data_IF_958544460625
#
_entry.id   IF_958544460625
#
_cell.length_a   1.000
_cell.length_b   1.000
_cell.length_c   1.000
_cell.angle_alpha   90.00
_cell.angle_beta   90.00
_cell.angle_gamma   90.00
#
_symmetry.space_group_name_H-M   'P 1'
#
loop_
_entity.id
_entity.type
_entity.pdbx_description
1 polymer ?
#
# COMPACT_ATOMS: atom_id res chain seq x y z
N UNK A 1 8.13 -40.56 -6.96
CA UNK A 1 8.67 -39.43 -6.01
C UNK A 1 6.97 -38.32 -5.70
N UNK A 2 6.20 -38.80 -4.70
CA UNK A 2 4.86 -38.43 -4.07
C UNK A 2 5.16 -37.02 -4.08
N UNK A 3 5.00 -35.84 -4.82
CA UNK A 3 4.73 -34.37 -4.52
C UNK A 3 3.76 -34.26 -3.45
N UNK A 4 5.04 -34.26 -2.00
CA UNK A 4 3.89 -33.58 -1.09
C UNK A 4 2.73 -32.71 -1.38
N UNK A 5 1.87 -32.32 -1.60
CA UNK A 5 0.67 -31.47 -1.96
C UNK A 5 0.59 -30.85 -0.44
N UNK A 6 1.26 -29.70 -0.50
CA UNK A 6 1.04 -28.66 0.08
C UNK A 6 0.00 -28.10 0.50
N UNK A 7 -0.95 -28.54 1.85
CA UNK A 7 -1.82 -27.91 1.59
C UNK A 7 -2.08 -26.52 2.49
N UNK A 8 -2.90 -25.66 2.11
CA UNK A 8 -3.44 -24.45 3.49
C UNK A 8 -4.74 -24.35 3.45
N UNK A 9 -5.26 -24.76 4.86
CA UNK A 9 -6.43 -24.77 5.27
C UNK A 9 -6.64 -23.58 6.18
N UNK A 10 -8.09 -23.10 5.38
CA UNK A 10 -8.98 -22.10 5.84
C UNK A 10 -9.56 -22.39 6.67
N UNK A 11 -9.08 -21.73 8.52
CA UNK A 11 -10.22 -22.36 9.67
C UNK A 11 -11.21 -22.03 9.52
N UNK A 12 -12.11 -22.96 10.18
CA UNK A 12 -13.99 -23.02 10.02
C UNK A 12 -14.75 -22.32 11.14
N UNK A 13 -13.93 -21.90 12.10
CA UNK A 13 -14.07 -20.58 12.60
C UNK A 13 -13.82 -19.20 13.02
N UNK A 14 -14.45 -18.47 12.56
CA UNK A 14 -14.24 -16.71 12.79
C UNK A 14 -13.35 -16.75 13.81
N UNK A 15 -12.35 -16.32 14.04
CA UNK A 15 -11.57 -16.01 14.64
C UNK A 15 -11.55 -14.47 15.31
N UNK A 16 -11.43 -13.77 14.38
CA UNK A 16 -11.49 -12.50 14.69
C UNK A 16 -12.49 -11.24 13.41
N UNK A 17 -12.75 -10.20 13.63
CA UNK A 17 -13.33 -9.41 12.31
C UNK A 17 -12.45 -8.24 11.63
N UNK A 18 -12.31 -8.34 10.55
CA UNK A 18 -11.67 -7.60 9.90
C UNK A 18 -12.13 -6.06 10.02
N UNK A 19 -11.54 -4.89 10.20
CA UNK A 19 -12.22 -3.66 10.02
C UNK A 19 -11.33 -2.92 9.37
N UNK A 20 -12.61 -2.51 8.17
CA UNK A 20 -11.90 -1.54 7.03
C UNK A 20 -11.55 -0.52 7.41
N UNK A 21 -11.30 0.90 6.87
CA UNK A 21 -11.00 2.37 7.29
C UNK A 21 -12.27 2.85 7.51
N UNK A 22 -12.34 3.95 8.00
CA UNK A 22 -13.53 4.68 7.96
C UNK A 22 -13.48 5.64 6.47
N UNK A 23 -14.63 5.44 5.93
CA UNK A 23 -15.06 6.28 4.96
C UNK A 23 -14.23 7.96 5.40
N UNK A 24 -13.20 8.28 4.43
CA UNK A 24 -12.74 9.62 5.00
C UNK A 24 -13.97 10.71 4.46
N UNK A 25 -14.70 11.09 5.16
CA UNK A 25 -15.58 12.32 4.43
C UNK A 25 -13.94 13.55 3.95
N UNK A 26 -13.41 13.43 3.00
CA UNK A 26 -12.35 14.30 2.84
C UNK A 26 -13.29 15.35 1.65
N UNK A 27 -12.93 16.23 1.74
CA UNK A 27 -13.39 17.06 0.38
C UNK A 27 -12.42 16.49 -1.12
N UNK A 28 -13.25 15.44 -1.35
CA UNK A 28 -12.82 14.39 -2.32
C UNK A 28 -11.78 15.13 -3.45
N UNK A 29 -12.15 16.46 -3.86
CA UNK A 29 -11.84 17.41 -4.91
C UNK A 29 -10.27 17.98 -4.98
N UNK A 30 -10.24 18.12 -3.58
CA UNK A 30 -8.88 19.07 -3.27
C UNK A 30 -7.94 17.99 -3.60
N UNK A 31 -8.25 16.83 -2.57
CA UNK A 31 -6.88 15.51 -2.68
C UNK A 31 -6.80 14.91 -3.73
N UNK A 32 -7.77 14.73 -4.45
CA UNK A 32 -7.90 14.19 -5.87
C UNK A 32 -7.41 15.14 -6.99
N UNK A 33 -7.47 16.13 -6.91
CA UNK A 33 -6.70 17.61 -7.48
C UNK A 33 -5.02 17.19 -7.35
N UNK A 34 -4.73 16.83 -6.09
CA UNK A 34 -3.37 17.29 -5.53
C UNK A 34 -2.63 15.73 -6.33
N UNK A 35 -3.43 14.76 -6.02
CA UNK A 35 -2.88 13.75 -6.51
C UNK A 35 -2.83 13.37 -7.96
N UNK A 36 -3.57 14.05 -9.19
CA UNK A 36 -3.75 14.59 -10.44
C UNK A 36 -2.50 15.24 -10.84
N UNK A 37 -2.08 15.95 -10.10
CA UNK A 37 -1.07 16.84 -10.29
C UNK A 37 0.38 16.00 -9.73
N UNK A 38 0.41 15.18 -8.50
CA UNK A 38 1.57 14.24 -8.75
C UNK A 38 1.82 13.53 -9.42
N UNK A 39 1.08 13.23 -9.76
CA UNK A 39 1.03 11.96 -10.86
C UNK A 39 1.19 12.78 -12.34
N UNK A 40 1.09 13.99 -12.41
CA UNK A 40 1.91 15.00 -13.94
C UNK A 40 3.34 15.00 -13.36
N UNK A 41 3.21 15.79 -11.98
CA UNK A 41 4.80 15.60 -11.60
C UNK A 41 5.89 14.38 -12.15
N UNK A 42 5.40 13.13 -11.66
CA UNK A 42 5.82 11.62 -12.03
C UNK A 42 6.22 11.89 -13.26
N UNK A 43 5.47 11.61 -13.90
CA UNK A 43 5.03 11.74 -15.62
C UNK A 43 6.15 12.37 -15.90
N UNK A 44 6.18 13.76 -15.87
CA UNK A 44 7.39 14.84 -16.27
C UNK A 44 8.62 14.73 -15.82
N UNK A 45 8.80 13.81 -14.39
CA UNK A 45 10.16 13.69 -14.36
C UNK A 45 10.77 12.16 -14.90
N UNK A 46 9.84 11.14 -15.41
CA UNK A 46 9.88 10.30 -16.26
C UNK A 46 10.28 10.84 -17.46
N UNK A 47 9.99 11.38 -18.15
CA UNK A 47 10.35 12.18 -19.22
C UNK A 47 11.37 12.50 -19.34
N UNK A 48 11.96 13.23 -18.30
CA UNK A 48 13.01 14.11 -18.01
C UNK A 48 13.98 12.93 -18.22
N UNK A 49 14.32 12.10 -17.37
CA UNK A 49 15.29 10.28 -17.02
C UNK A 49 15.01 9.76 -18.37
N UNK A 50 14.57 9.77 -19.12
CA UNK A 50 14.36 9.61 -20.20
C UNK A 50 15.35 10.15 -21.22
N UNK A 51 14.87 11.30 -20.99
CA UNK A 51 15.70 12.22 -22.33
C UNK A 51 17.59 12.51 -21.74
N UNK A 52 17.42 12.54 -20.21
CA UNK A 52 18.93 12.78 -20.22
C UNK A 52 19.82 11.38 -20.50
N UNK A 53 18.98 9.71 -19.82
CA UNK A 53 19.50 8.79 -20.53
C UNK A 53 19.84 8.42 -22.06
N UNK A 54 18.90 8.96 -23.06
CA UNK A 54 19.27 9.42 -24.43
C UNK A 54 20.21 10.59 -24.93
N UNK A 55 21.02 10.94 -24.05
CA UNK A 55 21.53 12.38 -24.34
C UNK A 55 23.41 11.25 -23.52
N UNK A 56 23.01 10.73 -23.04
CA UNK A 56 24.07 10.12 -21.84
C UNK A 56 24.45 8.60 -22.28
N UNK A 57 23.59 8.28 -23.83
CA UNK A 57 23.76 6.84 -23.84
C UNK A 57 23.53 5.39 -22.93
N UNK A 58 22.83 5.87 -21.87
CA UNK A 58 22.42 4.91 -20.73
C UNK A 58 21.29 4.75 -20.57
N UNK A 59 20.86 3.32 -19.74
CA UNK A 59 19.51 3.28 -19.72
C UNK A 59 18.94 3.99 -18.92
N UNK A 60 17.47 4.44 -18.71
CA UNK A 60 16.53 5.12 -17.74
C UNK A 60 17.06 4.86 -16.09
N UNK A 61 17.23 3.67 -15.76
CA UNK A 61 17.48 2.98 -14.17
C UNK A 61 18.87 3.73 -13.51
N UNK A 62 20.01 3.88 -14.54
CA UNK A 62 20.86 4.40 -14.05
C UNK A 62 21.05 5.96 -14.50
N UNK A 63 20.07 6.54 -14.18
CA UNK A 63 20.36 7.91 -14.34
C UNK A 63 19.76 8.13 -12.91
N UNK A 64 18.64 7.76 -12.55
CA UNK A 64 18.09 7.89 -11.31
C UNK A 64 17.24 6.45 -11.07
N UNK A 65 17.22 5.81 -9.91
CA UNK A 65 16.02 4.69 -9.73
C UNK A 65 14.52 5.49 -9.34
N UNK A 66 13.95 4.56 -9.34
CA UNK A 66 12.08 5.11 -9.37
C UNK A 66 12.14 5.47 -7.51
N UNK A 67 12.80 5.18 -6.76
CA UNK A 67 12.32 6.09 -5.28
C UNK A 67 13.32 7.04 -5.26
N UNK A 68 14.23 7.70 -6.31
CA UNK A 68 14.82 8.84 -6.31
C UNK A 68 13.86 9.43 -6.95
N UNK A 69 12.79 9.31 -7.75
CA UNK A 69 11.47 10.05 -8.28
C UNK A 69 10.45 10.42 -8.06
N UNK A 70 10.36 9.29 -6.58
CA UNK A 70 9.54 9.47 -5.70
C UNK A 70 9.65 10.34 -4.65
N UNK A 71 11.12 10.57 -4.24
CA UNK A 71 11.98 11.37 -3.16
C UNK A 71 11.83 13.00 -3.99
N UNK A 72 11.87 12.74 -5.15
CA UNK A 72 12.09 14.15 -6.11
C UNK A 72 10.63 14.58 -6.30
N UNK A 73 9.54 13.89 -6.33
CA UNK A 73 8.01 14.16 -6.71
C UNK A 73 7.66 14.48 -4.94
N UNK A 74 7.82 14.25 -3.77
CA UNK A 74 8.43 14.06 -2.78
C UNK A 74 8.48 15.63 -2.53
N UNK A 75 10.07 15.71 -2.14
CA UNK A 75 10.76 16.82 -1.96
C UNK A 75 9.88 18.14 -2.81
N UNK A 76 10.40 18.09 -4.21
CA UNK A 76 10.02 19.02 -4.64
C UNK A 76 11.42 19.75 -4.70
N UNK A 77 12.93 19.39 -4.97
CA UNK A 77 13.80 20.79 -5.03
C UNK A 77 14.18 21.51 -6.16
N UNK A 78 14.34 23.15 -5.02
CA UNK A 78 14.08 23.86 -6.26
C UNK A 78 15.47 24.55 -6.67
N UNK A 79 17.09 23.73 -5.99
CA UNK A 79 18.21 23.98 -5.99
C UNK A 79 18.67 22.88 -5.99
N UNK A 80 20.13 22.78 -6.20
CA UNK A 80 20.92 21.62 -6.08
C UNK A 80 21.32 21.23 -4.16
N UNK A 81 20.74 22.08 -3.65
CA UNK A 81 21.13 21.99 -2.08
C UNK A 81 20.23 21.26 -1.52
N UNK A 82 18.71 21.55 -2.07
CA UNK A 82 17.84 20.67 -1.57
C UNK A 82 17.69 19.17 -2.30
N UNK A 83 18.69 18.93 -3.00
CA UNK A 83 19.09 17.32 -3.26
C UNK A 83 19.50 16.82 -2.04
N UNK A 84 19.75 17.36 -0.86
CA UNK A 84 20.76 17.08 -0.06
C UNK A 84 20.43 15.82 0.71
N UNK A 85 18.70 15.83 1.08
CA UNK A 85 17.37 14.85 1.48
C UNK A 85 17.50 13.37 0.54
N UNK A 86 17.41 13.69 -0.70
CA UNK A 86 17.31 12.72 -1.75
C UNK A 86 18.33 11.39 -1.29
N UNK A 87 17.67 10.16 -0.50
CA UNK A 87 18.74 8.96 -0.28
C UNK A 87 18.44 7.92 -1.78
N UNK A 88 20.00 7.35 -1.81
CA UNK A 88 19.61 6.42 -2.99
C UNK A 88 20.43 7.15 -4.31
N UNK A 89 20.78 8.43 -4.02
CA UNK A 89 21.46 9.09 -5.34
C UNK A 89 22.62 9.82 -4.77
N UNK A 90 23.52 8.94 -5.82
CA UNK A 90 24.98 9.04 -5.29
C UNK A 90 25.28 10.89 -5.78
N UNK A 91 26.01 11.31 -5.27
CA UNK A 91 26.03 13.01 -5.56
C UNK A 91 26.83 13.16 -6.68
N UNK A 92 27.50 12.72 -7.04
CA UNK A 92 28.15 12.90 -8.86
C UNK A 92 26.97 12.74 -9.73
N UNK A 93 25.84 11.76 -9.45
CA UNK A 93 24.73 11.96 -10.44
C UNK A 93 23.81 13.17 -9.69
N UNK A 94 23.97 13.50 -8.53
CA UNK A 94 23.05 14.40 -8.03
C UNK A 94 23.93 15.84 -9.03
N UNK A 95 25.02 16.27 -9.21
CA UNK A 95 25.61 16.95 -9.21
C UNK A 95 25.23 17.36 -11.56
N UNK A 96 25.36 15.77 -11.51
CA UNK A 96 25.30 15.87 -13.19
C UNK A 96 24.28 16.03 -13.51
N UNK A 97 22.84 15.55 -13.02
CA UNK A 97 21.38 15.55 -13.42
C UNK A 97 20.76 16.13 -12.78
N UNK A 98 20.49 16.85 -11.82
CA UNK A 98 19.83 17.65 -10.50
C UNK A 98 19.65 18.59 -11.67
N UNK A 99 20.51 19.43 -12.23
CA UNK A 99 19.69 20.63 -12.27
C UNK A 99 18.62 20.54 -13.61
N UNK A 100 18.88 19.51 -14.71
CA UNK A 100 17.69 18.78 -15.01
C UNK A 100 16.24 18.62 -14.68
N UNK A 101 16.65 17.72 -13.55
CA UNK A 101 15.47 17.46 -12.93
C UNK A 101 14.53 18.79 -12.34
N UNK A 102 15.57 19.58 -11.42
CA UNK A 102 15.41 20.79 -10.56
C UNK A 102 14.18 21.88 -11.82
N UNK A 103 14.61 21.99 -12.70
CA UNK A 103 14.10 22.45 -13.92
C UNK A 103 13.11 22.16 -14.16
N UNK A 104 12.66 20.80 -14.53
CA UNK A 104 10.96 20.66 -14.15
C UNK A 104 10.70 20.42 -13.69
N UNK A 105 11.00 20.28 -12.36
CA UNK A 105 10.19 20.25 -10.92
C UNK A 105 9.61 21.72 -11.12
N UNK A 106 10.52 22.76 -11.10
CA UNK A 106 10.18 24.50 -11.34
C UNK A 106 8.96 24.32 -11.78
N UNK A 107 9.44 24.05 -13.53
CA UNK A 107 8.17 24.42 -14.11
C UNK A 107 6.75 23.78 -13.90
N UNK A 108 6.94 22.63 -13.64
CA UNK A 108 5.53 21.74 -13.57
C UNK A 108 5.21 22.63 -11.90
N UNK A 109 5.88 22.87 -10.88
CA UNK A 109 5.41 23.54 -10.01
C UNK A 109 4.95 24.92 -9.96
N UNK A 110 5.24 25.87 -10.22
CA UNK A 110 4.92 26.79 -11.20
C UNK A 110 3.41 27.07 -12.06
N UNK A 111 3.43 26.10 -13.14
CA UNK A 111 2.18 25.76 -14.37
C UNK A 111 1.18 25.45 -12.84
N UNK A 112 1.50 24.35 -11.95
CA UNK A 112 0.43 23.95 -10.86
C UNK A 112 -0.07 24.73 -9.58
N UNK A 113 1.01 25.82 -9.03
CA UNK A 113 1.02 26.01 -7.78
C UNK A 113 1.40 25.73 -6.70
N UNK A 114 2.50 24.74 -6.80
CA UNK A 114 2.98 23.52 -5.88
C UNK A 114 3.83 24.31 -5.57
N UNK A 115 3.59 24.23 -3.77
CA UNK A 115 5.11 24.30 -3.01
C UNK A 115 6.45 23.81 -3.16
N UNK A 116 7.39 24.37 -3.13
CA UNK A 116 8.54 24.21 -3.69
C UNK A 116 9.46 23.86 -2.18
N UNK A 117 10.24 22.78 -2.38
CA UNK A 117 11.10 22.49 -1.32
C UNK A 117 10.12 22.04 -0.03
N UNK A 118 9.76 21.30 -0.45
CA UNK A 118 8.95 20.40 0.43
C UNK A 118 9.92 19.67 1.65
N UNK A 119 10.12 20.15 3.26
CA UNK A 119 10.49 19.70 3.45
C UNK A 119 10.47 18.01 4.49
N UNK A 120 10.20 16.94 3.47
CA UNK A 120 10.21 15.63 3.54
C UNK A 120 8.28 15.97 3.92
N UNK A 121 7.61 17.02 3.33
CA UNK A 121 5.97 16.76 3.14
C UNK A 121 5.98 16.27 1.60
N UNK A 122 6.12 15.05 1.95
CA UNK A 122 5.44 13.64 1.59
C UNK A 122 4.08 14.54 2.40
N UNK A 123 2.60 14.12 1.69
CA UNK A 123 1.64 13.90 2.36
C UNK A 123 2.18 13.11 3.86
N UNK A 124 2.48 13.46 4.77
CA UNK A 124 2.81 13.38 6.36
C UNK A 124 1.64 12.78 6.41
N UNK A 125 0.33 12.03 6.13
CA UNK A 125 -0.79 12.03 6.56
C UNK A 125 -1.43 11.42 7.39
N UNK A 126 0.17 10.89 8.00
CA UNK A 126 -0.31 10.04 9.46
C UNK A 126 0.75 10.55 10.30
N UNK A 127 -0.19 11.17 11.71
CA UNK A 127 0.51 11.07 12.68
C UNK A 127 1.88 10.27 12.82
N UNK A 128 2.78 10.65 13.54
CA UNK A 128 4.31 10.01 13.71
C UNK A 128 3.80 8.55 14.33
N UNK A 129 3.04 8.73 15.46
CA UNK A 129 2.77 7.67 16.41
C UNK A 129 1.82 6.58 14.95
N UNK A 130 1.33 6.64 14.43
CA UNK A 130 0.93 5.84 12.85
C UNK A 130 1.96 5.35 12.06
N UNK A 131 2.72 6.70 11.63
CA UNK A 131 4.12 6.23 11.08
C UNK A 131 4.56 5.12 11.47
N UNK A 132 5.09 5.38 13.03
CA UNK A 132 5.66 4.41 13.41
C UNK A 132 5.56 2.86 13.69
N UNK A 133 4.29 2.63 13.78
CA UNK A 133 2.91 1.85 13.36
C UNK A 133 3.28 1.03 12.27
N UNK A 134 3.10 1.86 11.41
CA UNK A 134 2.87 1.20 9.77
C UNK A 134 4.73 0.84 9.81
N UNK A 135 5.38 1.37 10.08
CA UNK A 135 6.82 1.11 9.78
C UNK A 135 7.30 0.08 10.28
N UNK A 136 6.18 -0.49 11.94
CA UNK A 136 7.10 -1.51 12.13
C UNK A 136 6.55 -2.93 11.40
N UNK A 137 5.33 -2.70 11.06
CA UNK A 137 4.96 -3.97 10.59
C UNK A 137 5.27 -4.26 8.79
N UNK A 138 5.35 -2.52 8.45
CA UNK A 138 5.37 -2.74 6.50
C UNK A 138 6.98 -2.55 6.35
N UNK A 139 7.22 -2.87 5.14
CA UNK A 139 9.02 -2.54 4.80
C UNK A 139 8.14 -0.84 3.93
N UNK A 140 9.77 -0.06 4.22
CA UNK A 140 9.34 1.00 3.69
C UNK A 140 8.50 1.35 2.10
N UNK A 141 8.38 0.71 1.36
CA UNK A 141 8.20 0.99 -0.24
C UNK A 141 6.53 0.42 0.25
N UNK A 142 6.03 -0.44 0.61
CA UNK A 142 4.93 -1.38 1.34
C UNK A 142 3.91 0.10 2.46
N UNK A 143 4.63 0.68 3.40
CA UNK A 143 4.07 1.65 4.02
C UNK A 143 4.02 2.96 3.16
N UNK A 144 4.53 3.39 2.39
CA UNK A 144 4.42 4.73 1.41
C UNK A 144 2.78 4.60 0.61
N UNK A 145 2.86 2.84 -0.02
CA UNK A 145 2.06 2.67 -1.06
C UNK A 145 0.50 2.20 -0.07
N UNK A 146 1.05 1.72 0.99
CA UNK A 146 -0.45 2.05 2.34
C UNK A 146 -0.67 2.80 2.74
N UNK A 147 0.06 4.22 3.75
CA UNK A 147 -0.07 5.44 3.61
C UNK A 147 -0.81 6.34 2.35
N UNK A 148 -0.11 6.24 1.41
CA UNK A 148 -1.32 7.15 0.55
C UNK A 148 -2.36 6.75 0.02
N UNK A 149 -3.03 5.31 0.07
CA UNK A 149 -4.37 4.28 0.43
C UNK A 149 -5.19 5.43 1.28
N UNK A 150 -4.53 5.02 2.40
CA UNK A 150 -5.11 5.31 3.59
C UNK A 150 -5.71 7.13 3.53
N UNK A 151 -5.31 7.58 3.09
CA UNK A 151 -5.86 8.91 2.56
C UNK A 151 -6.62 9.60 1.80
N UNK A 152 -5.85 9.35 0.90
CA UNK A 152 -6.66 9.51 -0.28
C UNK A 152 -7.63 8.99 -0.82
N UNK A 153 -7.76 7.68 -0.39
CA UNK A 153 -8.68 6.81 -0.90
C UNK A 153 -8.73 6.35 -2.22
N UNK A 154 -7.42 6.07 -2.93
CA UNK A 154 -6.99 5.94 -4.10
C UNK A 154 -6.55 4.70 -4.48
N UNK A 155 -7.25 4.23 -6.11
CA UNK A 155 -7.50 2.59 -6.37
C UNK A 155 -5.82 2.28 -6.53
N UNK A 156 -5.98 0.89 -7.02
CA UNK A 156 -5.09 0.61 -6.96
C UNK A 156 -3.95 0.87 -8.67
N UNK A 157 -5.08 1.19 -9.20
CA UNK A 157 -4.36 1.77 -10.89
C UNK A 157 -4.17 3.27 -10.70
N UNK A 158 -4.68 4.37 -9.57
CA UNK A 158 -4.06 5.49 -9.29
C UNK A 158 -3.03 5.04 -8.78
N UNK A 159 -2.55 4.34 -7.33
CA UNK A 159 -1.30 4.04 -6.65
C UNK A 159 -0.05 3.36 -7.58
N UNK A 160 -0.38 2.70 -8.52
CA UNK A 160 0.97 2.10 -9.65
C UNK A 160 0.73 3.24 -10.28
N UNK A 161 0.40 4.18 -10.97
CA UNK A 161 0.30 5.83 -11.62
C UNK A 161 1.64 6.23 -11.26
N UNK A 162 1.00 6.75 -9.82
CA UNK A 162 1.76 7.95 -8.84
C UNK A 162 2.83 7.37 -8.13
N UNK A 163 3.09 5.55 -8.20
CA UNK A 163 4.55 5.82 -7.75
C UNK A 163 5.21 5.12 -9.02
N UNK A 164 4.94 4.80 -10.10
CA UNK A 164 5.62 4.02 -11.07
C UNK A 164 5.43 2.28 -10.75
N UNK A 165 4.83 1.70 -10.42
CA UNK A 165 4.53 0.97 -9.94
C UNK A 165 3.49 -0.11 -11.05
N UNK A 166 3.70 -2.00 -10.95
CA UNK A 166 2.92 -2.40 -11.37
C UNK A 166 1.38 -2.48 -10.60
N UNK A 167 0.17 -2.70 -10.88
CA UNK A 167 -1.14 -2.79 -10.18
C UNK A 167 -0.81 -4.07 -9.48
N UNK A 168 -0.46 -5.06 -9.99
CA UNK A 168 0.26 -6.45 -9.28
C UNK A 168 1.28 -6.37 -8.34
N UNK A 169 1.53 -5.16 -8.35
CA UNK A 169 2.84 -4.68 -6.58
C UNK A 169 2.12 -4.22 -6.05
N UNK A 170 1.34 -3.22 -6.10
CA UNK A 170 0.73 -2.34 -5.07
C UNK A 170 -0.81 -3.23 -4.43
N UNK A 171 -1.06 -4.15 -5.02
CA UNK A 171 -2.10 -5.20 -4.46
C UNK A 171 -1.27 -6.02 -3.78
N UNK A 172 0.16 -6.34 -4.16
CA UNK A 172 0.36 -7.03 -2.99
C UNK A 172 1.08 -6.16 -1.91
N UNK A 173 1.65 -5.11 -1.77
CA UNK A 173 2.12 -4.52 -0.82
C UNK A 173 0.90 -3.89 -0.43
N UNK A 174 -0.63 -3.79 -1.04
CA UNK A 174 -1.77 -3.90 0.40
C UNK A 174 -1.93 -4.87 0.49
N UNK A 175 -1.67 -6.16 -0.07
CA UNK A 175 -2.15 -7.45 0.41
C UNK A 175 -1.30 -8.01 2.18
N UNK A 176 -0.15 -7.54 2.23
CA UNK A 176 0.65 -7.53 3.60
C UNK A 176 0.06 -6.34 4.33
N UNK A 177 -0.26 -5.63 3.81
CA UNK A 177 -0.87 -4.79 4.89
C UNK A 177 -2.10 -5.29 5.57
N UNK A 178 -3.15 -5.89 4.66
CA UNK A 178 -3.97 -6.76 4.88
C UNK A 178 -4.26 -8.17 6.24
N UNK A 179 -2.46 -8.62 5.72
CA UNK A 179 -2.29 -9.35 6.56
C UNK A 179 -1.84 -9.01 7.67
N UNK A 180 -1.31 -8.07 7.97
CA UNK A 180 -1.38 -7.75 9.71
C UNK A 180 -2.60 -7.22 9.94
N UNK A 181 -3.62 -7.01 9.63
CA UNK A 181 -4.67 -6.31 9.55
C UNK A 181 -4.71 -4.64 9.58
N UNK A 182 -4.26 -4.21 9.35
CA UNK A 182 -4.42 -2.33 8.98
C UNK A 182 -5.58 -2.45 8.11
N UNK A 183 -6.05 -1.14 8.16
CA UNK A 183 -7.35 -0.90 7.54
C UNK A 183 -7.22 -0.24 6.43
N UNK A 184 -8.33 -0.83 5.26
CA UNK A 184 -7.85 -0.40 3.68
C UNK A 184 -9.52 0.35 3.69
N UNK A 185 -9.30 1.46 2.73
CA UNK A 185 -10.60 1.55 1.86
C UNK A 185 -11.55 0.39 1.10
N UNK A 186 -12.73 -0.24 1.39
CA UNK A 186 -13.38 -1.29 0.75
C UNK A 186 -13.62 -0.81 -0.79
N UNK A 187 -14.66 0.52 -0.98
CA UNK A 187 -14.61 0.57 -2.08
C UNK A 187 -13.87 0.81 -3.08
N UNK A 188 -12.95 1.36 -3.10
CA UNK A 188 -11.96 2.28 -3.87
C UNK A 188 -10.96 0.67 -4.43
N UNK A 189 -10.69 -0.52 -3.71
CA UNK A 189 -9.99 -1.58 -3.91
C UNK A 189 -11.54 -2.55 -4.48
N UNK A 190 -12.70 -2.25 -4.81
CA UNK A 190 -13.75 -3.06 -4.56
C UNK A 190 -13.69 -4.30 -4.04
N UNK A 191 -13.38 -4.07 -2.59
CA UNK A 191 -13.68 -5.33 -1.90
C UNK A 191 -14.65 -5.81 -1.50
N UNK A 192 -16.16 -6.15 -1.98
CA UNK A 192 -17.14 -5.42 -1.80
C UNK A 192 -17.83 -7.14 -1.49
N UNK A 193 -18.65 -6.67 0.09
CA UNK A 193 -19.08 -7.97 0.83
C UNK A 193 -19.85 -9.29 -0.59
N UNK A 194 -20.53 -8.85 -1.26
CA UNK A 194 -20.83 -9.40 -2.65
C UNK A 194 -19.75 -11.04 -2.89
N UNK A 195 -18.42 -10.63 -3.51
CA UNK A 195 -17.21 -10.54 -4.20
C UNK A 195 -16.59 -11.37 -2.91
N UNK A 196 -16.63 -11.12 -1.82
CA UNK A 196 -15.87 -11.86 -0.48
C UNK A 196 -16.93 -13.11 0.09
N UNK A 197 -18.48 -12.93 -0.01
CA UNK A 197 -19.22 -14.13 -0.02
C UNK A 197 -19.47 -15.06 -1.10
N UNK A 198 -19.43 -14.45 -2.67
CA UNK A 198 -19.00 -15.68 -3.74
C UNK A 198 -17.55 -16.47 -3.39
N UNK A 199 -15.94 -15.71 -2.73
CA UNK A 199 -14.72 -16.07 -2.48
C UNK A 199 -15.13 -17.43 -1.64
N UNK A 200 -15.91 -16.75 -0.50
CA UNK A 200 -15.80 -17.81 1.20
C UNK A 200 -16.73 -18.90 0.31
N UNK A 201 -17.85 -18.89 -0.30
CA UNK A 201 -18.39 -20.02 -1.15
C UNK A 201 -17.27 -21.21 -2.23
N UNK A 202 -17.01 -20.23 -3.08
CA UNK A 202 -15.73 -21.03 -3.19
C UNK A 202 -14.39 -21.68 -2.79
N UNK A 203 -14.44 -21.19 -1.55
CA UNK A 203 -13.53 -21.95 -0.57
C UNK A 203 -14.05 -23.02 -0.03
N UNK A 204 -15.41 -22.91 0.34
CA UNK A 204 -15.98 -23.84 1.10
C UNK A 204 -15.85 -25.44 -0.06
N UNK A 205 -16.69 -25.12 -1.27
CA UNK A 205 -16.58 -25.89 -2.19
C UNK A 205 -15.20 -26.75 -2.54
N UNK A 206 -13.78 -26.01 -2.00
CA UNK A 206 -12.38 -26.42 -2.55
C UNK A 206 -11.87 -27.36 -1.51
N UNK A 207 -13.13 -27.73 0.07
CA UNK A 207 -12.30 -28.06 1.15
C UNK A 207 -11.63 -26.92 1.77
N UNK A 208 -12.14 -26.09 1.81
CA UNK A 208 -11.19 -24.61 2.40
C UNK A 208 -9.97 -25.13 2.34
N UNK A 209 -9.37 -25.43 0.92
CA UNK A 209 -7.47 -25.26 0.32
C UNK A 209 -7.42 -24.25 0.14
N UNK A 210 -6.92 -23.17 0.11
CA UNK A 210 -6.20 -21.88 -0.03
C UNK A 210 -5.14 -21.68 -0.33
N UNK A 211 -4.45 -22.56 -0.51
CA UNK A 211 -3.05 -22.76 -0.80
C UNK A 211 -2.57 -22.27 -2.52
N UNK A 212 -3.39 -22.96 -3.36
CA UNK A 212 -3.34 -22.50 -4.76
C UNK A 212 -5.13 -20.97 -4.90
N UNK A 213 -4.61 -19.85 -5.20
CA UNK A 213 -5.81 -19.17 -5.63
C UNK A 213 -6.21 -19.75 -7.23
N UNK A 214 -5.36 -20.66 -7.99
CA UNK A 214 -5.85 -20.50 -9.31
C UNK A 214 -7.49 -21.29 -9.39
N UNK A 215 -7.01 -22.89 -8.49
CA UNK A 215 -8.80 -23.47 -8.21
C UNK A 215 -10.00 -22.32 -8.27
N UNK A 216 -9.58 -21.63 -6.86
CA UNK A 216 -10.38 -20.78 -6.68
C UNK A 216 -11.11 -20.21 -7.24
N UNK A 217 -10.09 -19.48 -8.20
CA UNK A 217 -10.19 -18.45 -9.13
C UNK A 217 -11.64 -18.86 -10.69
N UNK A 218 -10.89 -20.33 -11.06
CA UNK A 218 -11.74 -21.21 -11.74
C UNK A 218 -13.03 -21.19 -11.31
N UNK A 219 -13.22 -21.17 -10.37
CA UNK A 219 -14.76 -21.67 -9.22
C UNK A 219 -15.56 -20.32 -9.59
N UNK A 220 -15.14 -19.53 -9.47
CA UNK A 220 -15.66 -18.05 -9.62
C UNK A 220 -16.53 -17.42 -10.78
N UNK A 221 -17.41 -17.05 -11.07
CA UNK A 221 -18.10 -16.97 -12.32
C UNK A 221 -17.66 -15.83 -12.94
N UNK A 222 -17.20 -15.64 -14.39
CA UNK A 222 -16.61 -14.81 -15.15
C UNK A 222 -16.84 -13.33 -15.04
N UNK A 223 -15.66 -12.68 -14.59
CA UNK A 223 -15.74 -11.17 -13.92
C UNK A 223 -16.21 -10.19 -12.83
N UNK A 224 -16.60 -11.60 -11.92
CA UNK A 224 -17.06 -11.14 -10.35
C UNK A 224 -15.54 -10.57 -9.36
N UNK A 225 -14.34 -10.79 -10.03
CA UNK A 225 -13.54 -9.86 -9.35
C UNK A 225 -12.27 -10.81 -10.45
N UNK A 226 -10.72 -9.80 -10.05
CA UNK A 226 -9.54 -9.85 -10.76
C UNK A 226 -8.72 -10.80 -9.98
N UNK A 227 -7.72 -10.91 -10.00
CA UNK A 227 -6.58 -11.77 -9.37
C UNK A 227 -6.24 -11.18 -8.08
N UNK A 228 -5.94 -9.63 -8.40
CA UNK A 228 -5.29 -8.64 -7.36
C UNK A 228 -6.23 -8.27 -5.84
N UNK A 229 -8.18 -8.58 -6.31
CA UNK A 229 -8.94 -8.51 -5.65
C UNK A 229 -8.73 -9.55 -5.09
N UNK A 230 -8.99 -10.84 -5.87
CA UNK A 230 -9.28 -12.50 -5.05
C UNK A 230 -7.83 -12.14 -3.89
N UNK A 231 -6.89 -12.24 -4.31
CA UNK A 231 -6.05 -11.97 -3.26
C UNK A 231 -5.89 -11.48 -2.35
N UNK A 232 -6.67 -10.00 -2.15
CA UNK A 232 -6.80 -9.18 -1.03
C UNK A 232 -7.54 -9.55 -0.06
N UNK A 233 -8.99 -10.44 -0.63
CA UNK A 233 -9.62 -10.89 -0.20
C UNK A 233 -9.53 -12.19 0.44
N UNK A 234 -8.68 -12.78 -0.03
CA UNK A 234 -7.79 -14.05 0.82
C UNK A 234 -6.96 -13.48 2.04
N UNK A 235 -6.80 -12.85 2.05
CA UNK A 235 -5.65 -12.10 3.02
C UNK A 235 -6.81 -11.50 4.25
N UNK A 236 -7.59 -10.60 3.85
CA UNK A 236 -8.72 -10.78 4.86
C UNK A 236 -9.08 -11.74 5.77
N UNK A 237 -9.54 -13.55 4.77
CA UNK A 237 -10.19 -14.22 5.25
C UNK A 237 -9.23 -15.09 6.13
N UNK A 238 -8.05 -14.93 5.77
CA UNK A 238 -6.67 -15.56 5.99
C UNK A 238 -6.43 -15.00 7.59
N UNK A 239 -6.66 -13.82 7.66
CA UNK A 239 -6.62 -12.94 8.65
C UNK A 239 -7.98 -13.16 9.82
N UNK A 240 -9.23 -13.55 9.39
CA UNK A 240 -10.09 -13.31 10.05
C UNK A 240 -10.72 -14.83 10.87
N UNK A 241 -10.08 -16.01 9.72
CA UNK A 241 -10.72 -17.35 10.17
C UNK A 241 -8.89 -18.48 10.88
N UNK A 242 -7.92 -17.42 10.43
CA UNK A 242 -6.52 -18.27 10.65
C UNK A 242 -6.13 -19.24 9.63
N UNK A 243 -5.01 -19.92 9.23
CA UNK A 243 -4.86 -20.94 8.95
C UNK A 243 -4.02 -21.60 9.19
N UNK A 244 -4.46 -23.28 9.11
CA UNK A 244 -3.51 -24.41 9.38
C UNK A 244 -2.92 -25.03 8.03
N UNK A 245 -1.34 -24.93 8.22
CA UNK A 245 -0.68 -25.69 7.20
C UNK A 245 -0.19 -27.73 7.61
N UNK A 246 -0.24 -28.01 6.56
CA UNK A 246 0.26 -29.37 6.99
C UNK A 246 1.45 -29.57 7.44
N UNK A 247 1.87 -29.48 8.74
CA UNK A 247 2.95 -29.82 9.56
C UNK A 247 2.97 -29.02 11.04
N UNK A 248 1.84 -28.31 11.15
CA UNK A 248 1.81 -27.83 13.07
C UNK A 248 1.09 -28.82 13.18
N UNK A 249 1.23 -29.80 14.52
CA UNK A 249 0.65 -31.02 15.22
C UNK A 249 -0.28 -29.92 15.41
N UNK A 250 -1.64 -30.10 16.31
CA UNK A 250 -2.24 -29.62 16.73
C UNK A 250 -1.52 -29.61 18.48
N UNK A 251 -1.98 -28.58 18.98
CA UNK A 251 -1.31 -28.39 20.30
C UNK A 251 -2.23 -29.73 21.39
N UNK A 252 -0.93 -31.06 21.38
CA UNK A 252 -1.80 -32.21 21.89
C UNK A 252 -2.57 -31.46 23.84
N UNK A 253 -3.30 -31.84 23.91
CA UNK A 253 -3.96 -31.70 25.44
C UNK A 253 -3.26 -31.82 26.62
N UNK A 254 -2.10 -30.77 27.14
CA UNK A 254 -1.67 -30.86 28.02
C UNK A 254 -2.11 -29.85 29.57
N UNK A 255 -2.95 -30.02 29.82
CA UNK A 255 -3.78 -29.31 31.20
C UNK A 255 -2.14 -28.08 31.98
N UNK A 256 -2.31 -27.16 31.58
CA UNK A 256 -1.64 -26.31 32.47
C UNK A 256 -2.69 -24.96 32.43
N UNK A 257 -3.04 -24.40 33.69
CA UNK A 257 -3.72 -23.48 33.93
C UNK A 257 -2.22 -22.25 33.47
N UNK A 258 -2.45 -21.66 32.32
CA UNK A 258 -2.06 -19.85 32.29
C UNK A 258 -2.73 -19.37 31.42
N UNK A 259 -3.01 -18.19 31.59
CA UNK A 259 -4.55 -17.18 31.51
C UNK A 259 -3.92 -17.45 29.54
N UNK A 260 -4.87 -17.81 28.78
CA UNK A 260 -4.52 -17.45 27.43
C UNK A 260 -5.39 -15.93 27.35
N UNK A 261 -4.68 -15.08 27.40
CA UNK A 261 -4.90 -13.88 27.46
C UNK A 261 -4.91 -13.99 25.95
N UNK A 262 -6.55 -13.70 25.00
CA UNK A 262 -6.86 -13.39 23.78
C UNK A 262 -5.67 -12.33 23.33
N UNK A 263 -4.80 -12.51 22.00
CA UNK A 263 -4.43 -11.42 21.14
C UNK A 263 -5.11 -10.00 21.42
N UNK A 264 -5.26 -9.39 22.20
CA UNK A 264 -5.47 -8.21 21.83
C UNK A 264 -5.41 -7.36 20.31
N UNK A 265 -6.73 -6.28 20.38
CA UNK A 265 -6.59 -5.76 19.11
C UNK A 265 -5.29 -4.76 19.27
N UNK A 266 -3.96 -5.04 17.93
CA UNK A 266 -3.47 -4.62 17.50
C UNK A 266 -2.68 -3.12 18.03
N UNK A 267 -2.12 -2.68 19.02
CA UNK A 267 -2.07 -1.73 19.28
C UNK A 267 -1.89 -0.49 18.57
N UNK A 268 -1.98 -0.36 17.43
CA UNK A 268 -1.93 0.12 16.48
C UNK A 268 -3.48 0.79 16.00
N UNK A 269 -4.25 -0.61 15.78
CA UNK A 269 -5.68 -0.23 15.58
C UNK A 269 -6.58 0.85 16.32
N UNK A 270 -6.01 0.80 17.80
CA UNK A 270 -6.11 1.57 18.91
C UNK A 270 -5.73 3.01 18.91
N UNK A 271 -4.72 2.98 18.12
CA UNK A 271 -3.79 4.31 17.59
C UNK A 271 -4.51 5.35 16.37
N UNK A 272 -4.73 4.09 15.51
CA UNK A 272 -5.62 4.74 14.46
C UNK A 272 -7.32 5.18 14.74
N UNK A 273 -7.72 4.86 15.48
CA UNK A 273 -8.98 4.96 15.59
C UNK A 273 -9.00 6.62 16.50
N UNK A 274 -8.11 6.91 17.57
CA UNK A 274 -8.19 8.17 18.19
C UNK A 274 -7.84 9.57 17.49
N UNK A 275 -9.22 9.74 16.44
CA UNK A 275 -8.98 11.42 16.21
C UNK A 275 -9.12 12.37 17.79
N UNK A 276 -8.44 13.53 17.63
CA UNK A 276 -8.70 14.44 18.79
C UNK A 276 -10.25 14.99 18.38
N UNK A 277 -10.19 15.07 19.77
CA UNK A 277 -12.32 15.50 20.00
C UNK A 277 -12.02 16.63 19.41
N UNK A 278 -13.29 17.01 17.70
CA UNK A 278 -13.51 17.95 17.18
C UNK A 278 -14.33 19.43 18.57
N UNK A 279 -12.98 20.51 18.93
CA UNK A 279 -13.45 21.16 19.76
C UNK A 279 -14.86 22.28 18.71
N UNK A 280 -15.73 21.27 18.98
CA UNK A 280 -17.51 22.66 19.09
C UNK A 280 -16.95 23.89 19.27
N UNK A 281 -16.69 25.13 18.45
CA UNK A 281 -16.45 26.52 18.71
C UNK A 281 -18.28 26.19 19.25
N UNK A 282 -18.44 26.97 20.42
CA UNK A 282 -19.41 27.75 20.86
C UNK A 282 -19.81 29.07 20.35
N UNK A 283 -21.44 28.60 19.23
CA UNK A 283 -21.95 30.19 18.86
C UNK A 283 -23.00 30.13 20.27
#
# INVERSE_FOLDING_TARGET
MASSDEKKILGSTRLRVYEFAQEVDTDSAVEAGKMELMKKLRAALETKRVELGGQCNLPPFQICSNNVLDQLTEIRPNSIAALDPVTDWPDAKKTRFGLGFIDVIKDVCVSYGLDMNAKGSGLNLLTPSQQAAVSDVLKPSQAAVYTMHLHSGATMKDLAHTRGLSEGTVATYLSEALREGLPVHQKPLGLTEERRTALLAAIDDNGRDIFRMKPLFEKLPEGTMDYNVLKMLLRILEFEFGTQNDGEEPPTSGVASGETSAPAVPAWMTALSSQPPVKKSKQ
#
